data_IF_163985581089
#
_entry.id   IF_163985581089
#
_cell.length_a   1.000
_cell.length_b   1.000
_cell.length_c   1.000
_cell.angle_alpha   90.00
_cell.angle_beta   90.00
_cell.angle_gamma   90.00
#
_symmetry.space_group_name_H-M   'P 1'
#
loop_
_entity.id
_entity.type
_entity.pdbx_description
1 polymer ?
#
# COMPACT_ATOMS: atom_id res chain seq x y z
N UNK A 1 12.86 -1.32 -8.39
CA UNK A 1 11.70 -1.60 -7.99
C UNK A 1 11.40 -0.77 -7.21
N UNK A 2 10.31 0.19 -6.87
CA UNK A 2 9.85 0.68 -5.44
C UNK A 2 8.46 0.66 -5.10
N UNK A 3 8.89 0.51 -3.54
CA UNK A 3 7.32 0.85 -3.36
C UNK A 3 7.05 1.37 -2.24
N UNK A 4 5.70 2.45 -1.64
CA UNK A 4 5.47 3.33 -0.85
C UNK A 4 5.27 3.07 0.45
N UNK A 5 5.78 3.13 1.86
CA UNK A 5 5.73 2.85 3.20
C UNK A 5 4.61 4.05 3.90
N UNK A 6 3.73 3.69 4.35
CA UNK A 6 3.09 4.49 5.16
C UNK A 6 2.97 4.36 6.74
N UNK A 7 4.02 4.73 7.06
CA UNK A 7 4.12 4.33 8.56
C UNK A 7 4.28 5.87 9.39
N UNK A 8 3.22 5.47 11.29
CA UNK A 8 3.52 6.06 12.00
C UNK A 8 5.42 6.49 13.03
N UNK A 9 5.67 7.70 12.66
CA UNK A 9 6.79 7.97 13.23
C UNK A 9 6.75 7.81 14.77
N UNK A 10 7.83 8.21 15.69
CA UNK A 10 7.86 8.45 17.03
C UNK A 10 7.19 9.22 18.00
N UNK A 11 6.67 10.28 17.06
CA UNK A 11 5.88 11.31 17.71
C UNK A 11 3.99 10.96 17.21
N UNK A 12 4.13 9.80 16.63
CA UNK A 12 2.69 9.41 16.46
C UNK A 12 2.17 10.44 14.76
N UNK A 13 3.13 10.95 14.29
CA UNK A 13 2.93 11.49 12.98
C UNK A 13 2.76 10.22 11.89
N UNK A 14 1.89 10.40 11.00
CA UNK A 14 2.22 9.43 10.29
C UNK A 14 3.44 10.12 8.66
N UNK A 15 3.54 9.48 7.99
CA UNK A 15 4.77 10.03 6.54
C UNK A 15 4.88 8.67 5.21
N UNK A 16 5.25 9.16 4.70
CA UNK A 16 5.51 7.79 3.45
C UNK A 16 7.26 8.11 3.47
N UNK A 17 7.40 7.05 3.10
CA UNK A 17 8.96 6.53 2.81
C UNK A 17 8.82 5.51 1.66
N UNK A 18 9.71 6.76 0.56
CA UNK A 18 9.66 5.26 -0.82
C UNK A 18 11.07 3.90 -0.55
N UNK A 19 10.26 2.75 -0.64
CA UNK A 19 11.65 1.77 0.01
C UNK A 19 12.26 1.35 -1.76
N UNK A 20 13.50 1.44 -2.22
CA UNK A 20 13.54 0.59 -3.22
C UNK A 20 13.90 -0.84 -2.96
N UNK A 21 13.68 -1.41 -3.71
CA UNK A 21 13.90 -3.60 -3.38
C UNK A 21 15.15 -3.54 -4.95
N UNK A 22 15.57 -4.17 -4.60
CA UNK A 22 16.99 -4.74 -5.40
C UNK A 22 16.60 -6.61 -5.03
N UNK A 23 15.97 -7.05 -6.43
CA UNK A 23 15.98 -8.38 -7.20
C UNK A 23 17.33 -9.13 -6.80
N UNK A 24 17.44 -10.55 -6.20
CA UNK A 24 18.41 -11.01 -6.72
C UNK A 24 18.41 -12.54 -7.24
N UNK A 25 19.29 -12.26 -8.84
CA UNK A 25 18.82 -13.34 -9.63
C UNK A 25 18.87 -15.07 -9.00
N UNK A 26 17.82 -15.25 -9.37
CA UNK A 26 17.41 -16.42 -9.12
C UNK A 26 17.14 -17.51 -10.10
N UNK A 27 17.12 -18.55 -10.18
CA UNK A 27 16.77 -19.53 -10.98
C UNK A 27 15.50 -20.58 -9.39
N UNK A 28 13.79 -20.02 -10.60
CA UNK A 28 12.89 -20.31 -9.99
C UNK A 28 12.51 -21.81 -10.54
N UNK A 29 12.73 -22.19 -11.66
CA UNK A 29 12.71 -22.98 -12.89
C UNK A 29 13.61 -23.92 -13.42
N UNK A 30 14.16 -24.81 -13.77
CA UNK A 30 15.08 -25.42 -14.02
C UNK A 30 14.99 -25.26 -15.36
N UNK A 31 16.05 -24.63 -16.64
CA UNK A 31 16.05 -24.38 -18.15
C UNK A 31 15.40 -23.23 -17.89
N UNK A 32 14.91 -22.16 -17.18
CA UNK A 32 14.58 -20.63 -17.73
C UNK A 32 15.66 -19.82 -17.15
N UNK A 33 15.73 -19.06 -17.61
CA UNK A 33 16.93 -17.90 -17.33
C UNK A 33 15.97 -17.15 -16.13
N UNK A 34 17.10 -16.99 -15.38
CA UNK A 34 17.07 -16.10 -13.57
C UNK A 34 16.50 -15.43 -13.69
N UNK A 35 15.04 -15.06 -12.96
CA UNK A 35 14.44 -14.33 -12.53
C UNK A 35 15.05 -13.24 -11.19
N UNK A 36 14.92 -11.99 -11.41
CA UNK A 36 15.12 -10.78 -10.28
C UNK A 36 14.56 -11.20 -9.32
N UNK A 37 14.55 -11.97 -7.83
CA UNK A 37 13.29 -12.22 -7.37
C UNK A 37 13.82 -11.10 -5.64
N UNK A 38 12.86 -10.63 -5.54
CA UNK A 38 12.83 -9.90 -3.86
C UNK A 38 11.70 -10.54 -2.81
N UNK A 39 12.24 -10.56 -1.57
CA UNK A 39 11.20 -11.69 -0.73
C UNK A 39 11.60 -12.78 -0.92
N UNK A 40 10.62 -13.53 0.15
CA UNK A 40 9.28 -13.52 0.24
C UNK A 40 9.12 -11.68 0.90
N UNK A 41 7.62 -11.28 1.08
CA UNK A 41 7.44 -10.67 1.81
C UNK A 41 6.38 -11.05 2.56
N UNK A 42 5.83 -10.62 3.64
CA UNK A 42 5.02 -11.09 4.31
C UNK A 42 3.52 -10.75 3.87
N UNK A 43 2.42 -12.58 3.86
CA UNK A 43 0.86 -11.68 3.15
C UNK A 43 0.09 -12.92 3.61
N UNK A 44 -0.94 -12.78 3.99
CA UNK A 44 -1.57 -13.81 4.96
C UNK A 44 -2.80 -14.10 4.18
N UNK A 45 -3.15 -12.84 3.25
CA UNK A 45 -4.73 -13.64 2.66
C UNK A 45 -4.67 -12.65 1.52
N UNK A 46 -5.92 -12.73 0.71
CA UNK A 46 -6.16 -11.22 -0.25
C UNK A 46 -7.24 -11.01 -0.03
N UNK A 47 -7.37 -9.74 -0.50
CA UNK A 47 -8.90 -8.96 -0.68
C UNK A 47 -9.16 -8.37 -1.97
N UNK A 48 -10.21 -8.42 -2.28
CA UNK A 48 -10.24 -7.45 -3.96
C UNK A 48 -11.17 -6.45 -3.39
N UNK A 49 -11.06 -5.26 -3.19
CA UNK A 49 -11.80 -4.10 -2.70
C UNK A 49 -12.43 -3.15 -4.09
N UNK A 50 -13.16 -2.79 -4.68
CA UNK A 50 -13.90 -1.58 -5.29
C UNK A 50 -13.96 -0.65 -4.39
N UNK A 51 -14.09 0.72 -4.52
CA UNK A 51 -14.49 1.65 -4.31
C UNK A 51 -14.67 3.04 -4.81
N UNK A 52 -15.56 3.35 -5.45
CA UNK A 52 -16.43 4.00 -5.76
C UNK A 52 -16.80 5.61 -5.23
N UNK A 53 -16.33 6.25 -6.25
CA UNK A 53 -16.09 8.06 -5.90
C UNK A 53 -17.54 8.24 -5.30
N UNK A 54 -18.78 7.98 -5.53
CA UNK A 54 -20.09 8.86 -5.00
C UNK A 54 -20.01 8.76 -3.99
N UNK A 55 -19.31 7.94 -2.69
CA UNK A 55 -19.33 7.56 -1.54
C UNK A 55 -19.61 9.21 -0.61
N UNK A 56 -19.63 8.43 0.61
CA UNK A 56 -18.95 9.82 2.11
C UNK A 56 -17.98 9.91 2.08
N UNK A 57 -17.16 10.56 1.72
CA UNK A 57 -16.07 11.28 1.59
C UNK A 57 -15.37 10.93 3.15
N UNK A 58 -14.17 10.56 3.10
CA UNK A 58 -13.15 10.41 4.55
C UNK A 58 -12.85 11.97 4.95
N UNK A 59 -13.01 12.66 6.03
CA UNK A 59 -12.85 13.81 6.36
C UNK A 59 -11.60 13.53 7.46
N UNK A 60 -11.72 12.83 8.79
CA UNK A 60 -10.64 12.72 9.34
C UNK A 60 -9.49 11.26 9.22
N UNK A 61 -8.39 11.30 9.32
CA UNK A 61 -7.22 10.83 9.41
C UNK A 61 -7.73 9.41 10.61
N UNK A 62 -7.26 8.40 10.06
CA UNK A 62 -7.56 7.27 10.63
C UNK A 62 -6.29 6.21 10.45
N UNK A 63 -6.45 5.38 11.60
CA UNK A 63 -5.57 4.47 11.56
C UNK A 63 -5.52 3.32 10.63
N UNK A 64 -4.38 2.52 9.71
CA UNK A 64 -4.60 1.35 9.13
C UNK A 64 -5.11 -0.01 10.43
N UNK A 65 -5.96 -0.44 10.24
CA UNK A 65 -6.33 -1.66 10.80
C UNK A 65 -4.88 -2.64 11.23
N UNK A 66 -4.80 -2.74 10.51
CA UNK A 66 -3.82 -3.86 10.63
C UNK A 66 -2.49 -3.66 9.71
N UNK A 67 -1.37 -4.15 9.64
CA UNK A 67 -0.24 -3.82 8.31
C UNK A 67 -0.68 -4.68 7.60
N UNK A 68 -0.73 -4.02 6.11
CA UNK A 68 -1.39 -4.70 5.06
C UNK A 68 -0.64 -4.29 3.61
N UNK A 69 -0.48 -4.99 2.74
CA UNK A 69 -0.19 -4.22 1.44
C UNK A 69 -1.14 -3.94 0.43
N UNK A 70 -0.57 -3.13 -0.39
CA UNK A 70 -2.23 -2.71 -1.02
C UNK A 70 -1.52 -2.47 -2.50
N UNK A 71 -1.96 -3.05 -3.51
CA UNK A 71 -2.20 -2.68 -4.93
C UNK A 71 -3.00 -2.37 -5.68
N UNK A 72 -2.82 -0.96 -6.24
CA UNK A 72 -4.08 -0.82 -7.03
C UNK A 72 -3.97 -1.12 -8.64
N UNK A 73 -4.75 -1.90 -8.40
CA UNK A 73 -5.35 -2.80 -10.05
C UNK A 73 -6.01 -1.49 -10.93
N UNK A 74 -6.69 -0.72 -10.36
CA UNK A 74 -7.97 0.15 -11.70
C UNK A 74 -8.07 1.21 -11.38
N UNK A 75 -8.17 2.48 -11.77
CA UNK A 75 -8.32 3.78 -11.50
C UNK A 75 -7.28 4.66 -10.53
N UNK A 76 -7.53 5.31 -9.86
CA UNK A 76 -6.54 6.34 -8.82
C UNK A 76 -7.19 6.88 -7.30
N UNK A 77 -6.26 6.50 -6.68
CA UNK A 77 -6.49 7.47 -5.23
C UNK A 77 -5.27 8.21 -4.99
N UNK A 78 -5.88 8.88 -3.74
CA UNK A 78 -5.01 10.16 -2.93
C UNK A 78 -4.92 9.21 -1.64
N UNK A 79 -3.66 9.18 -1.19
CA UNK A 79 -3.44 9.33 0.23
C UNK A 79 -3.09 10.75 0.65
N UNK A 80 -3.22 10.71 1.93
CA UNK A 80 -2.55 12.02 2.52
C UNK A 80 -2.07 11.82 4.05
N UNK A 81 -0.95 11.59 4.52
CA UNK A 81 -0.96 11.65 5.82
C UNK A 81 -0.44 12.97 6.55
N UNK A 82 -0.69 12.55 7.69
CA UNK A 82 -0.26 13.48 9.49
C UNK A 82 0.67 15.07 9.11
N UNK A 83 1.81 14.08 8.39
CA UNK A 83 2.70 15.58 8.18
C UNK A 83 2.54 16.13 7.54
N UNK A 84 1.32 16.17 6.43
CA UNK A 84 0.43 17.36 5.61
C UNK A 84 1.04 16.51 3.76
N UNK A 85 1.94 15.69 3.82
CA UNK A 85 2.38 15.45 2.46
C UNK A 85 0.96 14.42 1.96
N UNK A 86 0.49 14.65 0.80
CA UNK A 86 -0.52 14.06 0.04
C UNK A 86 0.36 13.59 -1.63
N UNK A 87 -0.45 11.77 -1.47
CA UNK A 87 0.42 11.62 -2.37
C UNK A 87 -0.96 10.91 -3.55
N UNK A 88 -0.50 10.81 -5.15
CA UNK A 88 -1.64 10.53 -6.01
C UNK A 88 -0.87 8.38 -6.43
N UNK A 89 -1.93 7.74 -6.28
CA UNK A 89 -1.43 6.62 -6.78
C UNK A 89 -2.34 6.05 -7.96
N UNK A 90 -1.45 5.33 -9.13
CA UNK A 90 -2.86 5.04 -9.90
C UNK A 90 -2.14 3.12 -10.11
N UNK A 91 -2.97 2.74 -10.90
CA UNK A 91 -2.62 0.96 -10.91
C UNK A 91 -0.94 1.05 -11.23
N UNK A 92 -0.80 -0.10 -10.61
CA UNK A 92 0.61 -1.16 -10.68
C UNK A 92 0.97 -0.50 -9.35
N UNK A 93 0.59 0.78 -8.18
CA UNK A 93 1.43 0.96 -7.37
C UNK A 93 1.33 0.46 -6.22
N UNK A 94 2.65 -0.02 -5.65
CA UNK A 94 2.67 -1.20 -4.33
C UNK A 94 2.28 -0.40 -2.79
N UNK A 95 1.94 -0.08 -2.51
CA UNK A 95 1.87 0.59 -0.78
C UNK A 95 2.41 -0.39 0.13
N UNK A 96 2.37 -0.12 1.22
CA UNK A 96 3.12 -1.14 2.85
C UNK A 96 1.85 -0.19 3.72
N UNK A 97 0.84 -0.08 4.22
CA UNK A 97 0.58 0.77 5.28
C UNK A 97 0.93 0.29 6.60
N UNK A 98 1.55 0.67 7.08
CA UNK A 98 2.07 0.41 8.90
C UNK A 98 1.94 1.38 9.90
N UNK A 99 0.92 2.37 10.05
CA UNK A 99 0.36 3.27 10.82
C UNK A 99 -1.12 2.28 11.29
N UNK A 100 -0.68 1.53 12.03
CA UNK A 100 -1.13 0.80 12.89
C UNK A 100 -1.92 1.54 14.34
N UNK A 101 -1.05 2.76 14.76
CA UNK A 101 -0.95 3.60 15.80
C UNK A 101 -0.86 4.68 15.17
N UNK A 102 -1.36 6.09 16.51
CA UNK A 102 -1.08 7.63 15.86
C UNK A 102 -1.62 8.11 15.28
N UNK A 103 -1.43 9.21 14.58
CA UNK A 103 -2.75 10.34 13.76
C UNK A 103 -3.15 9.24 12.81
N UNK A 104 -2.42 8.19 12.19
CA UNK A 104 -3.05 7.83 10.88
C UNK A 104 -2.84 8.71 9.52
N UNK A 105 -3.56 7.99 8.95
CA UNK A 105 -3.74 8.69 7.06
C UNK A 105 -4.97 9.01 6.82
N UNK A 106 -5.65 9.54 5.77
CA UNK A 106 -6.84 9.55 4.61
C UNK A 106 -6.79 9.42 3.41
N UNK A 107 -7.80 8.29 2.59
CA UNK A 107 -7.63 8.10 1.53
C UNK A 107 -8.94 8.45 0.81
N UNK A 108 -8.61 9.12 -0.15
CA UNK A 108 -9.60 9.31 -1.05
C UNK A 108 -9.06 8.97 -2.75
N UNK A 109 -10.56 8.16 -2.82
CA UNK A 109 -10.62 7.43 -4.38
C UNK A 109 -10.92 8.87 -5.21
N UNK A 110 -9.73 8.88 -6.24
CA UNK A 110 -9.92 10.27 -7.69
C UNK A 110 -10.60 9.64 -8.57
N UNK A 111 -11.17 8.68 -8.54
CA UNK A 111 -11.86 7.63 -9.80
C UNK A 111 -12.95 6.90 -9.53
N UNK A 112 -13.90 6.57 -10.08
CA UNK A 112 -15.09 5.86 -10.32
C UNK A 112 -14.93 4.29 -9.98
N UNK A 113 -13.88 3.95 -10.78
CA UNK A 113 -13.23 2.77 -10.79
C UNK A 113 -11.86 2.24 -10.20
N UNK A 114 -11.78 2.92 -9.39
CA UNK A 114 -11.03 2.54 -8.13
C UNK A 114 -11.41 1.25 -7.85
N UNK A 115 -10.47 0.13 -7.78
CA UNK A 115 -10.21 -1.24 -7.17
C UNK A 115 -8.93 -1.27 -6.89
N UNK A 116 -8.38 -2.24 -5.63
CA UNK A 116 -6.92 -2.64 -5.28
C UNK A 116 -7.28 -3.74 -4.53
N UNK A 117 -6.11 -4.65 -4.28
CA UNK A 117 -6.26 -5.88 -3.47
C UNK A 117 -5.25 -5.56 -2.49
N UNK A 118 -5.36 -5.64 -1.08
CA UNK A 118 -5.20 -6.06 -0.15
C UNK A 118 -4.31 -7.05 0.48
N UNK A 119 -3.34 -7.26 1.27
CA UNK A 119 -2.69 -8.57 1.77
C UNK A 119 -2.15 -8.00 3.19
N UNK A 120 -3.20 -8.49 4.39
CA UNK A 120 -2.77 -8.47 5.71
C UNK A 120 -1.09 -8.82 6.13
N UNK A 121 -0.15 -8.64 6.48
CA UNK A 121 1.02 -9.00 6.56
C UNK A 121 1.33 -10.15 7.72
N UNK A 122 -0.30 -10.33 8.19
CA UNK A 122 -0.62 -11.53 9.23
C UNK A 122 -1.81 -11.73 9.21
N UNK A 123 -1.96 -13.54 9.62
CA UNK A 123 -3.40 -13.90 9.92
C UNK A 123 -4.34 -12.83 10.80
N UNK A 124 -5.37 -12.91 10.60
CA UNK A 124 -6.26 -12.31 11.73
C UNK A 124 -6.03 -12.97 12.89
#
# INVERSE_FOLDING_TARGET
>A
MRYVRIFADENGKSAFEDVEVHGTPTVTVEGVPPLLVSGPFPAASMLVVEQPSGGTPEWELHVAPRRQWLIVLTGRAAVTVSDGERREFGAGALLSFEDTEGEGHLSTPLTDDLSYAMFPHQPA
#
